data_IF_107013407038
#
_entry.id   IF_107013407038
#
_cell.length_a   1.000
_cell.length_b   1.000
_cell.length_c   1.000
_cell.angle_alpha   90.00
_cell.angle_beta   90.00
_cell.angle_gamma   90.00
#
_symmetry.space_group_name_H-M   'P 1'
#
loop_
_entity.id
_entity.type
_entity.pdbx_description
1 polymer ?
#
# COMPACT_ATOMS: atom_id res chain seq x y z
N UNK A 1 18.79 -41.72 -1.68
CA UNK A 1 18.22 -40.22 -2.03
C UNK A 1 18.39 -39.11 -0.36
N UNK A 2 19.34 -38.61 -0.41
CA UNK A 2 19.15 -37.28 0.44
C UNK A 2 18.40 -36.25 0.63
N UNK A 3 17.38 -35.88 1.56
CA UNK A 3 16.59 -34.77 1.44
C UNK A 3 17.17 -34.03 2.68
N UNK A 4 17.44 -32.31 1.88
CA UNK A 4 18.06 -31.00 3.02
C UNK A 4 17.05 -29.87 3.03
N UNK A 5 16.58 -29.38 4.46
CA UNK A 5 16.54 -28.21 4.29
C UNK A 5 16.89 -27.38 4.01
N UNK A 6 17.12 -26.43 3.08
CA UNK A 6 17.77 -24.94 2.67
C UNK A 6 17.54 -23.96 3.87
N UNK A 7 18.24 -23.30 4.84
CA UNK A 7 18.27 -22.24 5.48
C UNK A 7 18.70 -21.19 4.61
N UNK A 8 17.93 -19.74 4.58
CA UNK A 8 18.63 -18.80 4.91
C UNK A 8 19.12 -18.08 5.78
N UNK A 9 19.61 -16.85 5.79
CA UNK A 9 20.39 -16.08 6.79
C UNK A 9 19.26 -16.14 8.25
N UNK A 10 18.34 -16.29 8.20
CA UNK A 10 17.88 -16.35 9.31
C UNK A 10 17.00 -17.55 9.70
N UNK A 11 17.70 -18.94 9.33
CA UNK A 11 17.65 -19.96 9.65
C UNK A 11 16.54 -20.37 9.35
N UNK A 12 15.61 -19.99 8.67
CA UNK A 12 14.30 -20.19 7.89
C UNK A 12 14.40 -21.16 6.69
N UNK A 13 13.92 -22.06 6.59
CA UNK A 13 13.83 -23.18 5.63
C UNK A 13 12.87 -22.14 4.47
N UNK A 14 13.59 -22.32 3.40
CA UNK A 14 13.25 -21.51 2.04
C UNK A 14 13.27 -22.37 0.80
N UNK A 15 13.64 -23.66 1.31
CA UNK A 15 13.15 -24.77 0.10
C UNK A 15 13.82 -26.01 0.29
N UNK A 16 13.62 -26.91 -0.50
CA UNK A 16 13.79 -28.54 0.56
C UNK A 16 14.62 -28.85 -1.54
N UNK A 17 16.39 -29.55 -0.81
CA UNK A 17 17.08 -29.70 -1.97
C UNK A 17 17.06 -31.39 -1.96
N UNK A 18 16.62 -32.41 -2.96
CA UNK A 18 16.84 -33.62 -2.88
C UNK A 18 18.44 -34.24 -3.91
N UNK A 19 19.41 -35.15 -3.10
CA UNK A 19 20.97 -35.07 -3.89
C UNK A 19 21.05 -36.52 -3.45
N UNK A 20 21.96 -37.13 -4.38
CA UNK A 20 22.07 -37.66 -4.14
C UNK A 20 22.85 -38.60 -3.75
N UNK A 21 23.62 -37.81 -2.72
CA UNK A 21 25.07 -38.26 -1.56
C UNK A 21 24.57 -36.96 -0.55
N UNK A 22 25.40 -37.54 0.38
CA UNK A 22 25.45 -36.49 1.69
C UNK A 22 26.24 -35.07 1.93
N UNK A 23 25.66 -33.94 1.60
CA UNK A 23 26.53 -32.85 1.60
C UNK A 23 26.32 -32.46 3.91
N UNK A 24 27.04 -32.27 3.87
CA UNK A 24 28.20 -30.88 4.91
C UNK A 24 27.78 -29.79 4.83
N UNK A 25 26.68 -29.10 5.04
CA UNK A 25 26.50 -27.53 4.47
C UNK A 25 26.26 -27.02 6.73
N UNK A 26 26.70 -26.33 6.31
CA UNK A 26 25.75 -25.24 7.62
C UNK A 26 23.94 -24.77 7.27
N UNK A 27 24.27 -24.37 6.29
CA UNK A 27 22.72 -24.02 5.59
C UNK A 27 22.17 -25.59 5.20
N UNK A 28 22.05 -26.45 5.27
CA UNK A 28 21.20 -27.64 5.21
C UNK A 28 21.33 -28.78 5.57
N UNK A 29 20.36 -28.55 6.53
CA UNK A 29 19.75 -29.41 7.42
C UNK A 29 18.92 -31.06 6.75
N UNK A 30 20.04 -32.00 6.95
CA UNK A 30 18.92 -33.22 6.49
C UNK A 30 17.60 -33.58 7.01
N UNK A 31 16.62 -34.00 6.89
CA UNK A 31 15.43 -34.02 7.10
C UNK A 31 14.83 -35.54 6.72
N UNK A 32 13.62 -36.09 6.94
CA UNK A 32 13.15 -36.93 6.55
C UNK A 32 12.08 -36.44 5.25
N UNK A 33 11.73 -37.78 4.40
CA UNK A 33 11.17 -37.28 2.86
C UNK A 33 9.76 -36.77 3.64
N UNK A 34 8.76 -36.71 4.48
CA UNK A 34 7.72 -36.61 4.89
C UNK A 34 8.05 -35.08 6.27
N UNK A 35 8.89 -34.36 5.57
CA UNK A 35 9.08 -33.74 6.96
C UNK A 35 8.67 -32.15 5.99
N UNK A 36 7.80 -31.84 6.94
CA UNK A 36 7.05 -30.36 6.63
C UNK A 36 7.55 -28.89 7.40
N UNK A 37 9.01 -28.69 6.96
CA UNK A 37 9.68 -28.09 7.47
C UNK A 37 9.93 -26.61 6.59
N UNK A 38 9.23 -26.15 5.46
CA UNK A 38 9.05 -25.24 4.90
C UNK A 38 8.69 -24.28 5.86
N UNK A 39 9.34 -22.86 5.67
CA UNK A 39 8.63 -21.46 6.71
C UNK A 39 8.90 -21.89 8.24
N UNK A 40 9.74 -22.96 8.48
CA UNK A 40 9.78 -23.20 9.65
C UNK A 40 11.25 -22.37 9.97
N UNK A 41 11.27 -21.74 11.31
CA UNK A 41 12.58 -21.48 11.77
C UNK A 41 13.38 -22.90 12.67
N UNK A 42 14.80 -22.92 12.52
CA UNK A 42 15.70 -24.04 12.67
C UNK A 42 16.68 -23.33 13.90
N UNK A 43 16.24 -23.51 15.19
CA UNK A 43 16.97 -22.83 16.30
C UNK A 43 17.40 -24.37 17.41
N UNK A 44 18.93 -24.21 17.32
CA UNK A 44 19.42 -25.41 18.25
C UNK A 44 19.16 -26.76 18.12
N UNK A 45 18.80 -27.29 16.75
CA UNK A 45 18.49 -28.82 16.30
C UNK A 45 16.43 -28.56 16.51
N UNK A 46 16.39 -27.91 16.44
CA UNK A 46 14.51 -27.41 16.81
C UNK A 46 13.89 -27.02 16.26
N UNK A 47 12.90 -27.49 15.16
CA UNK A 47 12.18 -26.61 13.86
C UNK A 47 10.58 -25.90 14.81
N UNK A 48 11.17 -24.94 15.08
CA UNK A 48 9.87 -23.93 15.25
C UNK A 48 9.44 -23.82 14.20
N UNK A 49 7.77 -23.37 14.21
CA UNK A 49 6.84 -23.05 13.59
C UNK A 49 6.76 -21.47 14.07
N UNK A 50 7.67 -20.63 12.80
CA UNK A 50 7.25 -19.15 13.26
C UNK A 50 5.36 -19.07 13.23
N UNK A 51 5.72 -18.58 14.19
CA UNK A 51 3.90 -17.68 14.87
C UNK A 51 3.74 -17.44 13.53
N UNK A 52 2.62 -17.93 12.13
CA UNK A 52 2.12 -17.03 11.36
C UNK A 52 1.52 -16.27 12.28
N UNK A 53 2.09 -14.62 11.72
CA UNK A 53 0.91 -13.83 11.68
C UNK A 53 -0.54 -14.52 11.42
N UNK A 54 -1.19 -14.82 12.74
CA UNK A 54 -2.62 -15.02 11.87
C UNK A 54 -3.52 -13.89 11.11
N UNK A 55 -3.74 -14.01 9.81
CA UNK A 55 -4.22 -12.92 9.45
C UNK A 55 -5.41 -12.35 10.37
N UNK A 56 -4.48 -11.12 10.90
CA UNK A 56 -5.30 -10.20 12.10
C UNK A 56 -6.81 -10.71 12.11
N UNK A 57 -7.67 -11.63 13.23
CA UNK A 57 -8.66 -11.24 13.17
C UNK A 57 -8.68 -9.67 14.12
N UNK A 58 -9.44 -8.83 12.79
CA UNK A 58 -9.35 -7.88 13.13
C UNK A 58 -10.22 -6.99 14.64
N UNK A 59 -8.78 -6.51 15.40
CA UNK A 59 -9.27 -6.39 16.69
C UNK A 59 -10.27 -5.26 16.33
N UNK A 60 -11.37 -5.04 17.63
CA UNK A 60 -12.36 -4.47 17.26
C UNK A 60 -11.81 -2.98 16.72
N UNK A 61 -10.70 -2.33 17.46
CA UNK A 61 -10.25 -1.45 16.86
C UNK A 61 -9.58 -0.87 15.44
N UNK A 62 -9.58 -2.02 14.53
CA UNK A 62 -9.54 -1.67 13.38
C UNK A 62 -10.33 -1.35 12.56
N UNK A 63 -11.78 -1.59 12.51
CA UNK A 63 -13.19 -1.25 12.33
C UNK A 63 -13.60 -0.56 12.77
N UNK A 64 -13.06 0.37 13.77
CA UNK A 64 -13.47 2.02 14.36
C UNK A 64 -12.62 2.45 13.62
N UNK A 65 -11.15 2.19 13.31
CA UNK A 65 -10.20 2.90 11.88
C UNK A 65 -10.76 3.35 11.20
N UNK A 66 -11.30 2.01 10.46
CA UNK A 66 -11.51 2.33 9.04
C UNK A 66 -12.79 3.43 8.94
N UNK A 67 -14.02 3.42 10.02
CA UNK A 67 -14.77 4.01 9.96
C UNK A 67 -14.52 5.22 9.93
N UNK A 68 -13.93 6.21 10.63
CA UNK A 68 -13.17 7.21 10.77
C UNK A 68 -12.38 7.50 9.61
N UNK A 69 -11.51 6.73 8.97
CA UNK A 69 -10.92 7.03 7.66
C UNK A 69 -11.79 7.75 6.42
N UNK A 70 -12.96 6.64 6.58
CA UNK A 70 -14.17 6.91 5.36
C UNK A 70 -14.49 7.92 5.87
N UNK A 71 -15.03 8.57 7.01
CA UNK A 71 -15.72 10.00 7.14
C UNK A 71 -14.56 10.95 6.91
N UNK A 72 -13.22 10.98 7.33
CA UNK A 72 -12.43 11.64 6.88
C UNK A 72 -12.19 12.30 5.03
N UNK A 73 -12.15 11.00 4.66
CA UNK A 73 -12.20 10.54 3.04
C UNK A 73 -13.19 11.68 2.51
N UNK A 74 -14.53 11.15 2.96
CA UNK A 74 -15.83 11.79 2.57
C UNK A 74 -15.98 13.45 2.46
N UNK A 75 -15.41 13.58 4.00
CA UNK A 75 -15.59 15.14 4.05
C UNK A 75 -14.35 15.95 3.27
N UNK A 76 -12.96 15.38 2.95
CA UNK A 76 -11.97 15.92 2.20
C UNK A 76 -12.80 16.21 0.65
N UNK A 77 -13.48 15.17 0.01
CA UNK A 77 -14.17 15.05 -1.38
C UNK A 77 -14.91 16.44 -1.47
N UNK A 78 -15.63 16.26 -0.37
CA UNK A 78 -16.57 17.29 -0.14
C UNK A 78 -16.06 19.01 -0.55
N UNK A 79 -15.51 18.93 0.75
CA UNK A 79 -14.48 20.13 0.57
C UNK A 79 -14.01 20.73 -0.95
N UNK A 80 -13.35 19.49 -1.18
CA UNK A 80 -12.48 19.63 -2.71
C UNK A 80 -13.77 20.26 -3.71
N UNK A 81 -14.68 19.31 -3.94
CA UNK A 81 -15.74 19.63 -4.86
C UNK A 81 -16.17 20.98 -4.48
N UNK A 82 -16.35 21.93 -3.17
CA UNK A 82 -17.30 23.04 -3.02
C UNK A 82 -16.11 24.33 -3.46
N UNK A 83 -14.54 23.64 -3.29
CA UNK A 83 -13.31 24.61 -3.81
C UNK A 83 -13.48 24.56 -5.38
N UNK A 84 -13.60 23.92 -6.00
CA UNK A 84 -13.74 23.60 -7.50
C UNK A 84 -14.73 24.52 -7.73
N UNK A 85 -15.84 24.16 -7.54
CA UNK A 85 -16.95 24.81 -7.78
C UNK A 85 -16.89 26.41 -7.55
N UNK A 86 -16.48 27.01 -6.55
CA UNK A 86 -16.59 28.84 -5.91
C UNK A 86 -14.88 28.86 -7.15
N UNK A 87 -14.34 28.53 -7.25
CA UNK A 87 -13.52 28.63 -8.33
C UNK A 87 -14.06 28.79 -9.66
N UNK A 88 -15.10 28.18 -9.99
CA UNK A 88 -15.50 28.01 -11.21
C UNK A 88 -16.54 29.45 -11.93
N UNK A 89 -17.66 29.81 -10.33
CA UNK A 89 -17.97 30.73 -10.37
C UNK A 89 -17.13 32.12 -10.18
N UNK A 90 -15.77 32.01 -9.68
CA UNK A 90 -15.07 33.50 -9.59
C UNK A 90 -14.36 33.65 -10.62
N UNK A 91 -13.69 32.27 -11.60
CA UNK A 91 -13.61 32.44 -13.10
C UNK A 91 -14.39 33.15 -13.78
N UNK A 92 -15.61 32.48 -13.98
CA UNK A 92 -16.81 33.33 -14.77
C UNK A 92 -17.18 34.68 -14.47
N UNK A 93 -17.58 34.90 -12.68
CA UNK A 93 -17.40 36.46 -12.78
C UNK A 93 -16.27 36.88 -13.14
N UNK A 94 -15.49 37.17 -13.05
CA UNK A 94 -14.13 37.69 -13.72
C UNK A 94 -13.97 37.73 -15.26
N UNK A 95 -14.94 36.51 -15.90
CA UNK A 95 -14.63 37.07 -17.37
C UNK A 95 -15.88 37.85 -17.93
N UNK A 96 -16.84 37.80 -17.06
CA UNK A 96 -18.30 38.53 -17.00
C UNK A 96 -17.73 40.33 -17.10
N UNK A 97 -16.87 40.13 -15.49
CA UNK A 97 -16.20 41.82 -15.58
C UNK A 97 -15.68 41.88 -16.67
N UNK A 98 -14.21 41.50 -17.21
CA UNK A 98 -14.32 41.73 -18.16
C UNK A 98 -14.33 42.28 -19.30
N UNK A 99 -15.04 41.19 -19.93
CA UNK A 99 -16.72 41.82 -21.10
C UNK A 99 -16.79 43.04 -20.88
N UNK A 100 -17.60 43.41 -19.25
CA UNK A 100 -17.96 44.64 -19.05
C UNK A 100 -17.30 45.85 -18.99
N UNK A 101 -15.64 45.50 -18.66
CA UNK A 101 -14.69 46.77 -18.89
C UNK A 101 -14.16 46.70 -19.95
N UNK A 102 -14.30 45.81 -21.17
CA UNK A 102 -13.66 45.89 -22.55
C UNK A 102 -14.66 46.80 -23.23
N UNK A 103 -16.29 46.37 -23.04
CA UNK A 103 -17.44 47.18 -23.82
C UNK A 103 -17.37 49.04 -23.40
N UNK A 104 -16.98 48.69 -21.97
CA UNK A 104 -17.22 50.41 -21.70
C UNK A 104 -15.81 51.27 -21.98
N UNK A 105 -14.33 50.54 -22.49
CA UNK A 105 -13.50 51.13 -22.46
C UNK A 105 -14.05 51.31 -24.24
N UNK A 106 -14.28 50.21 -25.42
CA UNK A 106 -14.44 50.99 -26.57
C UNK A 106 -15.87 51.57 -26.69
N UNK A 107 -16.50 51.71 -25.69
CA UNK A 107 -17.29 52.84 -25.86
C UNK A 107 -16.99 54.68 -25.63
N UNK A 108 -16.08 54.59 -24.80
CA UNK A 108 -15.01 55.85 -24.55
C UNK A 108 -14.14 55.91 -25.25
N UNK A 109 -13.54 55.26 -26.57
CA UNK A 109 -12.64 54.95 -27.27
C UNK A 109 -13.23 56.06 -28.85
N UNK A 110 -15.04 55.01 -29.21
CA UNK A 110 -15.37 55.59 -30.06
C UNK A 110 -16.37 56.77 -30.13
N UNK A 111 -16.22 57.57 -29.03
CA UNK A 111 -17.02 58.88 -28.60
C UNK A 111 -16.48 60.20 -28.75
N UNK A 112 -15.08 60.12 -29.44
CA UNK A 112 -14.14 61.13 -30.11
C UNK A 112 -13.71 61.19 -31.54
N UNK A 113 -14.99 61.32 -32.43
CA UNK A 113 -15.13 61.71 -34.19
C UNK A 113 -16.21 62.58 -34.19
#
# INVERSE_FOLDING_TARGET
MFQYAQLNQEKICVGISQLSGKVDAENMILINEDAEVLGMQYNNGIWEKLAQLEPNAASPSELEQMDTQQMDTQQIMQAFTDVELRNLEIQQRQELLAQQIANIELAMLGGNT
#
